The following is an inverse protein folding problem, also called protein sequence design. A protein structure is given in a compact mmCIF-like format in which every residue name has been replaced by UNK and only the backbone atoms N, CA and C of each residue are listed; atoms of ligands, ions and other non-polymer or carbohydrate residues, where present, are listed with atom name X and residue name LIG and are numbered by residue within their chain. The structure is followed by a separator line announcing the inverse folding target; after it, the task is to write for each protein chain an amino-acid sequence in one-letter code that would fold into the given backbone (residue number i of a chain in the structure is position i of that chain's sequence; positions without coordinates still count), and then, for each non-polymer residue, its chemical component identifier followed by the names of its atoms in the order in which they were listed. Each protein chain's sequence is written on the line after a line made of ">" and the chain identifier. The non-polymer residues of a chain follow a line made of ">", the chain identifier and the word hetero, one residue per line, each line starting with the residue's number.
data_IF_135601059040
#
_entry.id   IF_135601059040
#
_cell.length_a   1.000
_cell.length_b   1.000
_cell.length_c   1.000
_cell.angle_alpha   90.00
_cell.angle_beta   90.00
_cell.angle_gamma   90.00
#
_symmetry.space_group_name_H-M   'P 1'
#
loop_
_entity.id
_entity.type
_entity.pdbx_description
1 polymer ?
#
# COMPACT_ATOMS: atom_id res chain seq x y z
N UNK A 1 -16.81 18.77 -24.65
CA UNK A 1 -15.75 18.29 -25.28
C UNK A 1 -14.29 19.20 -24.83
N UNK A 2 -13.24 18.25 -24.91
CA UNK A 2 -12.07 18.63 -25.16
C UNK A 2 -11.36 19.76 -26.14
N UNK A 3 -10.40 20.69 -26.39
CA UNK A 3 -10.36 21.47 -27.73
C UNK A 3 -9.41 20.31 -28.80
N UNK A 4 -8.64 19.34 -27.90
CA UNK A 4 -7.98 19.00 -28.81
C UNK A 4 -8.69 17.76 -29.59
N UNK A 5 -10.21 17.54 -29.23
CA UNK A 5 -10.97 16.56 -30.35
C UNK A 5 -11.42 17.31 -31.24
N UNK A 6 -11.67 18.82 -30.85
CA UNK A 6 -11.90 19.49 -31.70
C UNK A 6 -11.12 20.39 -32.58
N UNK A 7 -9.82 20.24 -32.47
CA UNK A 7 -8.67 20.43 -33.37
C UNK A 7 -8.20 19.15 -34.18
N UNK A 8 -8.36 18.05 -34.07
CA UNK A 8 -8.31 16.65 -34.48
C UNK A 8 -9.37 16.34 -36.10
N UNK A 9 -10.27 16.85 -35.28
CA UNK A 9 -11.38 16.68 -36.36
C UNK A 9 -12.57 18.07 -36.16
N UNK A 10 -11.99 19.07 -37.17
CA UNK A 10 -12.58 20.61 -37.07
C UNK A 10 -14.14 20.28 -37.97
N UNK A 11 -14.44 19.35 -38.93
CA UNK A 11 -15.68 19.22 -39.31
C UNK A 11 -16.71 18.71 -38.73
N UNK A 12 -17.50 19.38 -37.97
CA UNK A 12 -18.51 19.04 -37.61
C UNK A 12 -19.66 18.24 -38.14
N UNK A 13 -19.73 18.00 -39.17
CA UNK A 13 -20.55 17.17 -40.01
C UNK A 13 -19.70 15.54 -39.72
N UNK A 14 -18.81 15.36 -39.16
CA UNK A 14 -18.03 14.29 -38.87
C UNK A 14 -18.52 13.35 -37.76
N UNK A 15 -18.67 14.51 -36.74
CA UNK A 15 -19.50 14.63 -35.49
C UNK A 15 -20.06 13.04 -35.31
N UNK A 16 -19.66 11.91 -35.14
CA UNK A 16 -20.68 11.00 -34.96
C UNK A 16 -20.23 10.11 -33.90
N UNK A 17 -21.57 9.80 -33.01
CA UNK A 17 -21.40 8.83 -31.96
C UNK A 17 -22.25 7.54 -32.08
N UNK A 18 -22.09 6.63 -31.47
CA UNK A 18 -22.35 5.36 -31.76
C UNK A 18 -23.35 5.04 -30.59
N UNK A 19 -24.41 5.35 -30.24
CA UNK A 19 -24.94 5.32 -29.16
C UNK A 19 -26.37 5.43 -29.61
N UNK A 20 -27.56 5.37 -28.52
CA UNK A 20 -28.90 5.37 -28.87
C UNK A 20 -29.30 7.04 -28.68
N UNK A 21 -30.33 7.49 -29.80
CA UNK A 21 -30.50 8.50 -29.29
C UNK A 21 -30.23 9.80 -30.26
N UNK A 22 -30.54 10.76 -29.64
CA UNK A 22 -29.69 12.12 -30.55
C UNK A 22 -28.53 12.80 -29.72
N UNK A 23 -27.38 12.89 -30.01
CA UNK A 23 -26.16 13.61 -29.67
C UNK A 23 -26.36 15.01 -29.34
N UNK A 24 -26.05 15.71 -28.12
CA UNK A 24 -26.10 16.50 -27.90
C UNK A 24 -24.51 17.19 -27.61
N UNK A 25 -23.93 18.19 -28.03
CA UNK A 25 -22.25 18.59 -28.22
C UNK A 25 -21.92 19.81 -27.39
N UNK A 26 -21.69 19.59 -26.40
CA UNK A 26 -21.60 20.77 -25.44
C UNK A 26 -20.22 21.46 -25.80
N UNK A 27 -20.23 23.01 -26.25
CA UNK A 27 -18.62 23.41 -26.32
C UNK A 27 -18.62 24.32 -25.32
N UNK A 28 -17.43 24.01 -24.42
CA UNK A 28 -17.45 25.74 -23.58
C UNK A 28 -16.36 26.75 -24.40
N UNK A 29 -17.15 27.77 -23.61
CA UNK A 29 -16.23 29.01 -23.69
C UNK A 29 -14.93 28.98 -24.04
N UNK A 30 -14.34 28.06 -23.17
CA UNK A 30 -12.23 27.87 -22.87
C UNK A 30 -12.25 27.24 -24.25
N UNK A 31 -12.93 26.86 -24.97
CA UNK A 31 -12.50 25.96 -26.00
C UNK A 31 -11.63 27.02 -27.03
N UNK A 32 -12.90 28.23 -27.39
CA UNK A 32 -12.16 29.43 -28.04
C UNK A 32 -11.28 29.87 -27.84
N UNK A 33 -10.91 30.29 -26.35
CA UNK A 33 -10.02 30.66 -25.94
C UNK A 33 -8.62 30.29 -26.09
N UNK A 34 -8.41 28.97 -25.92
CA UNK A 34 -7.67 27.67 -26.50
C UNK A 34 -7.16 27.63 -27.54
N UNK A 35 -8.47 27.52 -28.42
CA UNK A 35 -8.09 27.59 -30.22
C UNK A 35 -7.02 28.90 -30.29
N UNK A 36 -7.75 30.02 -29.66
CA UNK A 36 -6.50 31.45 -30.03
C UNK A 36 -5.65 31.17 -29.70
N UNK A 37 -4.85 30.84 -28.61
CA UNK A 37 -4.17 31.07 -27.76
C UNK A 37 -2.79 30.04 -28.54
N UNK A 38 -3.64 28.80 -28.93
CA UNK A 38 -2.56 27.67 -30.31
C UNK A 38 -2.14 28.65 -31.33
N UNK A 39 -2.86 28.90 -31.81
CA UNK A 39 -3.07 29.61 -33.19
C UNK A 39 -1.87 31.06 -33.04
N UNK A 40 -1.73 31.27 -31.71
CA UNK A 40 -0.67 32.65 -32.03
C UNK A 40 0.88 31.88 -31.48
N UNK A 41 0.72 30.89 -31.12
CA UNK A 41 2.18 30.45 -30.48
C UNK A 41 3.04 30.06 -31.78
N UNK A 42 4.21 30.83 -31.98
CA UNK A 42 5.51 31.14 -32.56
C UNK A 42 6.31 29.67 -32.47
N UNK A 43 7.38 29.10 -33.16
CA UNK A 43 8.20 27.67 -33.09
C UNK A 43 8.32 26.74 -33.54
N UNK A 44 8.03 25.78 -33.15
CA UNK A 44 8.61 24.21 -33.74
C UNK A 44 7.97 23.57 -35.03
N UNK A 45 8.33 22.86 -35.45
CA UNK A 45 7.17 22.44 -36.37
C UNK A 45 6.27 21.71 -35.99
N UNK A 46 6.07 20.84 -35.18
CA UNK A 46 5.09 20.15 -34.32
C UNK A 46 3.85 21.73 -33.60
N UNK A 47 4.71 22.75 -33.37
CA UNK A 47 3.48 24.07 -33.40
C UNK A 47 3.13 24.44 -34.32
N UNK A 48 3.61 24.62 -35.75
CA UNK A 48 3.17 24.73 -37.03
C UNK A 48 1.94 24.01 -37.25
N UNK A 49 1.93 22.79 -36.94
CA UNK A 49 1.37 21.91 -37.39
C UNK A 49 -0.38 22.30 -36.43
N UNK A 50 -0.14 22.05 -35.37
CA UNK A 50 -1.13 22.18 -34.34
C UNK A 50 -1.30 23.86 -34.43
N UNK A 51 -0.86 24.92 -34.85
CA UNK A 51 -1.37 26.10 -35.24
C UNK A 51 -2.47 25.81 -36.30
N UNK A 52 -2.09 24.71 -37.36
CA UNK A 52 -2.36 24.89 -38.81
C UNK A 52 -4.09 24.28 -38.43
N UNK A 53 -4.12 23.59 -37.32
CA UNK A 53 -5.24 22.52 -37.39
C UNK A 53 -6.21 23.65 -36.45
N UNK A 54 -5.62 24.62 -35.42
CA UNK A 54 -6.27 25.21 -34.55
C UNK A 54 -6.93 26.43 -35.42
N UNK A 55 -6.59 27.10 -36.57
CA UNK A 55 -6.86 28.15 -37.42
C UNK A 55 -8.22 27.07 -38.53
N UNK A 56 -8.04 25.49 -38.71
CA UNK A 56 -9.12 25.26 -39.46
C UNK A 56 -9.93 24.76 -38.49
N UNK A 57 -9.76 24.44 -37.12
CA UNK A 57 -10.94 24.65 -36.34
C UNK A 57 -11.59 25.66 -35.86
N UNK A 58 -11.16 26.84 -36.10
CA UNK A 58 -11.76 28.29 -35.43
C UNK A 58 -12.63 28.54 -36.76
N UNK A 59 -11.33 28.31 -38.06
CA UNK A 59 -13.11 28.13 -39.46
C UNK A 59 -14.21 27.72 -39.35
N UNK A 60 -13.86 26.55 -38.85
CA UNK A 60 -15.10 25.88 -39.06
C UNK A 60 -15.95 26.03 -37.76
N UNK A 61 -15.70 26.25 -36.97
CA UNK A 61 -16.82 26.89 -35.73
C UNK A 61 -17.12 28.12 -36.29
N UNK A 62 -16.55 29.42 -36.60
CA UNK A 62 -16.82 30.17 -37.50
C UNK A 62 -18.16 29.91 -38.47
N UNK A 63 -17.94 29.07 -38.95
CA UNK A 63 -19.03 28.72 -40.11
C UNK A 63 -20.13 28.18 -39.20
N UNK A 64 -19.86 27.15 -38.83
CA UNK A 64 -21.30 27.02 -37.48
C UNK A 64 -21.91 28.18 -36.83
N UNK A 65 -21.13 28.70 -36.72
CA UNK A 65 -22.20 30.12 -35.72
C UNK A 65 -22.77 30.85 -36.77
N UNK A 66 -22.68 31.08 -38.45
CA UNK A 66 -23.32 31.62 -39.23
C UNK A 66 -24.68 30.85 -39.64
N UNK A 67 -24.80 29.64 -39.20
CA UNK A 67 -25.87 28.90 -39.62
C UNK A 67 -26.82 29.21 -38.13
N UNK A 68 -26.24 29.61 -36.94
CA UNK A 68 -27.65 30.11 -35.81
C UNK A 68 -26.98 30.48 -34.63
N UNK A 69 -27.62 30.64 -33.11
CA UNK A 69 -27.12 31.23 -32.58
C UNK A 69 -26.82 29.89 -31.13
N UNK A 70 -25.39 29.79 -31.34
CA UNK A 70 -24.98 28.72 -30.83
C UNK A 70 -25.30 28.31 -29.28
N UNK A 71 -25.70 29.66 -28.63
CA UNK A 71 -26.03 29.11 -26.91
C UNK A 71 -27.80 28.43 -27.03
N UNK A 72 -28.37 28.39 -28.37
CA UNK A 72 -29.99 27.92 -28.32
C UNK A 72 -29.59 26.70 -29.08
N UNK A 73 -28.39 26.26 -29.53
CA UNK A 73 -28.18 24.70 -29.93
C UNK A 73 -28.51 25.26 -31.78
N UNK A 74 -27.31 24.41 -32.20
CA UNK A 74 -27.52 24.48 -33.68
C UNK A 74 -27.46 22.95 -34.44
N UNK A 75 -28.31 22.40 -34.80
CA UNK A 75 -28.07 21.29 -35.66
C UNK A 75 -27.47 21.06 -36.42
N UNK A 76 -27.26 19.55 -36.38
CA UNK A 76 -26.09 19.14 -37.50
C UNK A 76 -26.07 17.67 -37.88
N UNK A 77 -25.29 17.09 -38.54
CA UNK A 77 -26.04 15.99 -39.59
C UNK A 77 -26.33 14.61 -38.32
N UNK A 78 -25.52 14.96 -37.14
CA UNK A 78 -25.41 13.68 -36.26
C UNK A 78 -25.57 13.86 -35.03
N UNK A 79 -26.78 15.43 -34.86
CA UNK A 79 -26.97 15.81 -33.43
C UNK A 79 -27.12 17.63 -33.60
N UNK A 80 -26.90 17.99 -32.04
CA UNK A 80 -27.15 19.14 -31.65
C UNK A 80 -25.37 19.89 -31.39
N UNK A 81 -24.85 20.97 -31.35
CA UNK A 81 -24.14 21.81 -31.03
C UNK A 81 -24.57 22.86 -30.38
N UNK A 82 -24.49 22.42 -28.66
CA UNK A 82 -24.33 24.38 -27.84
C UNK A 82 -23.54 24.84 -27.53
N UNK A 83 -23.31 26.03 -27.34
CA UNK A 83 -21.78 26.91 -26.45
C UNK A 83 -22.44 26.71 -25.25
N UNK A 84 -21.50 26.95 -24.24
CA UNK A 84 -21.40 27.33 -22.83
C UNK A 84 -20.61 28.41 -22.11
N UNK A 85 -20.61 29.43 -21.83
CA UNK A 85 -19.98 30.04 -21.10
C UNK A 85 -19.74 30.13 -19.88
N UNK A 86 -18.63 30.06 -19.51
CA UNK A 86 -17.72 29.86 -18.09
C UNK A 86 -18.93 31.09 -16.80
N UNK A 87 -19.10 30.30 -15.61
CA UNK A 87 -19.48 31.13 -14.68
C UNK A 87 -18.79 32.40 -14.91
N UNK A 88 -19.33 33.15 -14.42
CA UNK A 88 -19.03 34.93 -13.48
C UNK A 88 -17.56 34.27 -12.46
N UNK A 89 -16.58 35.01 -12.76
CA UNK A 89 -15.49 34.82 -11.64
C UNK A 89 -15.68 34.73 -10.05
N UNK A 90 -16.83 35.70 -9.64
CA UNK A 90 -17.04 35.33 -8.31
C UNK A 90 -18.08 33.66 -8.02
N UNK A 91 -18.29 32.92 -8.88
CA UNK A 91 -19.33 32.47 -8.73
C UNK A 91 -18.01 30.92 -8.91
N UNK A 92 -16.78 31.29 -9.52
CA UNK A 92 -16.29 29.90 -10.24
C UNK A 92 -14.79 30.02 -9.22
N UNK A 93 -14.52 31.21 -8.68
CA UNK A 93 -13.24 31.33 -8.00
C UNK A 93 -13.40 30.30 -7.10
N UNK A 94 -14.49 29.68 -5.81
CA UNK A 94 -14.53 28.84 -4.85
C UNK A 94 -14.35 27.96 -5.21
N UNK A 95 -14.66 27.35 -6.33
CA UNK A 95 -15.02 25.94 -6.52
C UNK A 95 -13.32 25.19 -7.67
N UNK A 96 -12.81 26.44 -7.83
CA UNK A 96 -11.57 26.41 -8.06
C UNK A 96 -10.23 26.53 -7.08
N UNK A 97 -10.73 27.10 -6.26
CA UNK A 97 -9.67 27.33 -4.93
C UNK A 97 -10.13 25.47 -4.35
N UNK A 98 -11.28 25.00 -4.03
CA UNK A 98 -11.79 23.90 -3.27
C UNK A 98 -10.74 22.32 -4.22
N UNK A 99 -10.40 22.79 -5.76
CA UNK A 99 -9.61 21.97 -6.68
C UNK A 99 -8.28 22.51 -7.29
N UNK A 100 -7.63 23.45 -5.71
CA UNK A 100 -6.61 23.75 -6.25
C UNK A 100 -5.28 22.60 -7.00
N UNK A 101 -5.27 21.92 -6.29
CA UNK A 101 -4.60 20.88 -6.49
C UNK A 101 -4.08 20.05 -7.91
N UNK A 102 -5.66 19.98 -8.50
CA UNK A 102 -5.92 19.89 -9.93
C UNK A 102 -5.54 20.98 -10.76
N UNK A 103 -5.71 22.25 -10.53
CA UNK A 103 -5.66 23.27 -10.88
C UNK A 103 -4.12 23.60 -11.45
N UNK A 104 -3.59 23.01 -10.29
CA UNK A 104 -2.19 23.59 -10.39
C UNK A 104 -1.65 22.42 -11.30
N UNK A 105 -2.25 21.31 -11.48
CA UNK A 105 -1.95 20.36 -12.43
C UNK A 105 -2.02 20.16 -13.86
N UNK A 106 -3.23 20.37 -13.96
CA UNK A 106 -3.66 20.37 -15.02
C UNK A 106 -4.40 21.92 -15.60
N UNK A 107 -4.06 22.74 -14.99
CA UNK A 107 -4.40 24.47 -15.79
C UNK A 107 -5.95 24.92 -15.34
N UNK A 108 -6.48 25.59 -15.45
CA UNK A 108 -7.80 26.26 -14.88
C UNK A 108 -8.39 25.62 -16.10
N UNK A 109 -8.33 26.06 -17.21
CA UNK A 109 -8.81 25.33 -18.46
C UNK A 109 -9.57 24.02 -18.38
N UNK A 110 -8.72 23.14 -18.18
CA UNK A 110 -9.28 21.55 -17.70
C UNK A 110 -9.70 21.52 -16.91
N UNK A 111 -9.53 21.95 -15.93
CA UNK A 111 -10.55 21.83 -14.61
C UNK A 111 -11.84 22.49 -14.69
N UNK A 112 -12.07 23.65 -15.39
CA UNK A 112 -13.49 23.86 -16.16
C UNK A 112 -14.13 23.10 -16.65
N UNK A 113 -13.75 22.22 -17.71
CA UNK A 113 -13.94 21.24 -18.07
C UNK A 113 -14.68 19.83 -17.13
N UNK A 114 -14.16 19.84 -16.46
CA UNK A 114 -14.59 18.46 -15.41
C UNK A 114 -15.79 19.70 -14.37
N UNK A 115 -15.96 20.32 -14.01
CA UNK A 115 -16.71 21.14 -13.36
C UNK A 115 -18.27 21.12 -14.42
N UNK A 116 -17.58 21.88 -15.68
CA UNK A 116 -18.77 22.17 -16.60
C UNK A 116 -19.57 20.60 -16.88
N UNK A 117 -18.77 19.79 -16.80
CA UNK A 117 -19.06 18.01 -16.78
C UNK A 117 -19.99 17.74 -15.61
N UNK A 118 -19.51 18.21 -14.77
CA UNK A 118 -20.20 17.75 -13.29
C UNK A 118 -21.30 18.87 -13.39
N UNK A 119 -22.04 19.73 -13.48
CA UNK A 119 -23.19 20.83 -13.45
C UNK A 119 -23.83 20.18 -14.89
N UNK A 120 -23.62 19.93 -15.33
CA UNK A 120 -24.11 19.04 -16.52
C UNK A 120 -24.64 17.74 -16.27
N UNK A 121 -24.11 16.89 -15.80
CA UNK A 121 -24.32 15.81 -15.28
C UNK A 121 -25.52 16.02 -13.90
N UNK A 122 -25.53 16.70 -13.04
CA UNK A 122 -26.49 17.09 -11.74
C UNK A 122 -27.78 17.59 -12.71
N UNK A 123 -26.98 19.16 -13.64
CA UNK A 123 -28.55 19.53 -14.20
C UNK A 123 -29.44 18.18 -15.41
N UNK A 124 -28.95 17.45 -15.69
CA UNK A 124 -29.40 16.36 -16.75
C UNK A 124 -29.33 15.00 -16.19
N UNK A 125 -30.06 15.04 -14.79
CA UNK A 125 -29.86 13.37 -14.29
C UNK A 125 -30.02 12.28 -15.11
N UNK A 126 -31.89 12.31 -16.17
CA UNK A 126 -31.76 11.14 -16.58
C UNK A 126 -31.16 11.12 -18.37
N UNK A 127 -30.08 11.87 -18.63
CA UNK A 127 -29.36 12.21 -19.54
C UNK A 127 -27.65 11.43 -19.62
N UNK A 128 -27.56 10.61 -19.80
CA UNK A 128 -25.83 10.75 -19.82
C UNK A 128 -24.96 11.67 -20.37
N UNK A 129 -24.17 11.92 -19.24
CA UNK A 129 -23.28 13.38 -19.62
C UNK A 129 -22.08 12.75 -19.70
N UNK A 130 -21.17 12.57 -20.03
CA UNK A 130 -19.55 12.46 -20.30
C UNK A 130 -18.54 13.03 -21.47
N UNK A 131 -17.55 13.49 -20.51
CA UNK A 131 -16.54 14.28 -20.86
C UNK A 131 -15.35 13.52 -21.92
N UNK A 132 -15.17 14.32 -23.17
CA UNK A 132 -14.57 13.99 -24.37
C UNK A 132 -13.65 14.32 -24.20
N UNK A 133 -12.40 13.66 -24.21
CA UNK A 133 -10.92 13.99 -24.01
C UNK A 133 -10.10 13.28 -24.83
N UNK A 134 -9.01 13.78 -25.73
CA UNK A 134 -8.00 12.70 -26.51
C UNK A 134 -6.49 12.79 -25.50
N UNK A 135 -6.96 13.42 -24.31
CA UNK A 135 -5.52 14.20 -23.01
C UNK A 135 -5.62 12.48 -22.25
N UNK A 136 -4.47 11.51 -21.98
CA UNK A 136 -4.32 10.48 -21.10
C UNK A 136 -4.64 11.08 -19.48
N UNK A 137 -3.81 12.17 -19.31
CA UNK A 137 -4.11 12.64 -17.98
C UNK A 137 -4.93 13.20 -17.41
N UNK A 138 -5.66 14.15 -18.53
CA UNK A 138 -7.05 14.38 -17.84
C UNK A 138 -8.09 13.30 -17.70
N UNK A 139 -8.07 12.62 -18.68
CA UNK A 139 -8.99 11.01 -18.69
C UNK A 139 -8.92 10.98 -16.75
N UNK A 140 -7.48 10.29 -17.23
CA UNK A 140 -6.86 9.46 -15.63
C UNK A 140 -7.62 10.66 -14.49
N UNK A 141 -7.41 11.51 -14.01
CA UNK A 141 -8.10 12.95 -13.39
C UNK A 141 -9.34 13.08 -13.14
N UNK A 142 -9.74 12.92 -14.00
CA UNK A 142 -11.47 13.32 -14.46
C UNK A 142 -11.98 11.59 -13.79
N UNK A 143 -11.58 10.50 -14.40
CA UNK A 143 -12.15 9.46 -14.33
C UNK A 143 -12.18 9.35 -12.29
N UNK A 144 -11.00 9.38 -11.38
CA UNK A 144 -10.86 9.58 -10.21
C UNK A 144 -11.31 10.72 -9.40
N UNK A 145 -12.52 11.78 -10.26
CA UNK A 145 -13.09 12.23 -9.57
C UNK A 145 -14.45 12.03 -9.78
N UNK A 146 -14.70 10.29 -10.31
CA UNK A 146 -15.67 9.49 -10.49
C UNK A 146 -17.30 10.49 -11.71
N UNK A 147 -16.19 11.27 -12.41
CA UNK A 147 -17.19 12.01 -13.33
C UNK A 147 -16.82 10.86 -14.59
N UNK A 148 -18.03 10.65 -15.19
CA UNK A 148 -17.73 9.67 -16.32
C UNK A 148 -17.26 10.59 -17.71
N UNK A 149 -15.93 9.78 -18.11
CA UNK A 149 -14.98 10.31 -19.01
C UNK A 149 -14.82 9.49 -20.18
N UNK A 150 -14.36 9.33 -21.67
CA UNK A 150 -14.28 8.92 -22.48
C UNK A 150 -12.91 9.74 -23.15
N UNK A 151 -11.83 8.46 -23.71
CA UNK A 151 -10.60 9.14 -24.01
C UNK A 151 -11.23 8.23 -25.61
N UNK A 152 -10.70 10.04 -26.52
CA UNK A 152 -10.73 9.00 -28.04
C UNK A 152 -9.86 9.95 -28.70
N UNK A 153 -9.59 9.77 -30.02
CA UNK A 153 -8.68 11.12 -30.65
C UNK A 153 -9.22 11.59 -32.11
N UNK A 154 -10.75 10.79 -32.20
CA UNK A 154 -11.25 10.74 -33.49
C UNK A 154 -12.78 10.08 -33.82
N UNK A 155 -13.47 10.77 -34.56
CA UNK A 155 -15.03 9.96 -34.70
C UNK A 155 -14.88 8.81 -35.98
N UNK A 156 -16.03 8.44 -35.34
CA UNK A 156 -16.97 7.71 -34.52
C UNK A 156 -16.36 7.62 -33.05
N UNK A 157 -16.78 8.33 -32.33
CA UNK A 157 -16.99 7.34 -30.85
C UNK A 157 -17.70 6.41 -30.89
N UNK A 158 -17.39 5.16 -30.34
CA UNK A 158 -17.82 4.20 -30.26
C UNK A 158 -17.45 3.37 -28.27
N UNK A 159 -18.47 2.76 -28.10
CA UNK A 159 -18.16 1.93 -26.87
C UNK A 159 -17.95 3.21 -25.35
N UNK A 160 -18.64 4.30 -25.64
CA UNK A 160 -19.69 4.75 -24.58
C UNK A 160 -19.62 3.81 -23.71
N UNK A 161 -19.86 3.84 -22.31
CA UNK A 161 -19.85 3.03 -21.07
C UNK A 161 -21.78 3.61 -20.99
N UNK A 162 -22.13 3.22 -19.72
CA UNK A 162 -23.41 3.67 -19.71
C UNK A 162 -22.85 4.42 -17.91
N UNK A 163 -23.00 5.50 -18.28
CA UNK A 163 -22.53 6.61 -16.72
C UNK A 163 -23.15 6.35 -15.84
N UNK A 164 -22.64 5.40 -14.98
CA UNK A 164 -23.46 5.27 -13.62
C UNK A 164 -23.46 6.76 -13.18
N UNK A 165 -24.41 7.13 -12.18
CA UNK A 165 -25.02 7.97 -11.62
C UNK A 165 -23.67 8.75 -11.12
N UNK A 166 -23.31 10.06 -10.95
CA UNK A 166 -21.97 9.99 -9.82
C UNK A 166 -22.01 9.60 -8.89
N UNK A 167 -21.47 8.67 -8.30
CA UNK A 167 -21.67 8.26 -7.02
C UNK A 167 -21.25 8.85 -5.86
N UNK A 168 -22.32 8.93 -4.77
CA UNK A 168 -22.34 9.87 -3.29
C UNK A 168 -20.51 9.11 -3.05
N UNK A 169 -19.76 10.05 -2.48
CA UNK A 169 -18.59 9.83 -2.08
C UNK A 169 -18.49 8.31 -1.23
N UNK A 170 -17.24 7.44 -1.73
CA UNK A 170 -17.40 5.92 -1.36
C UNK A 170 -17.52 5.92 0.30
N UNK A 171 -18.55 5.61 1.53
CA UNK A 171 -18.32 4.98 2.81
C UNK A 171 -17.01 4.13 2.99
N UNK A 172 -15.84 4.82 3.19
CA UNK A 172 -14.46 3.96 3.23
C UNK A 172 -14.77 3.37 4.60
N UNK A 173 -15.73 3.97 5.66
CA UNK A 173 -15.56 3.51 6.95
C UNK A 173 -16.70 2.13 6.22
N UNK A 174 -17.18 1.82 5.67
CA UNK A 174 -17.88 0.64 5.00
C UNK A 174 -17.42 -0.24 5.15
N UNK A 175 -16.94 0.32 3.65
CA UNK A 175 -15.56 -0.75 3.23
C UNK A 175 -14.70 -1.25 3.78
N UNK A 176 -13.87 -0.27 4.81
CA UNK A 176 -13.17 -0.86 5.55
C UNK A 176 -13.97 -2.00 6.65
N UNK A 177 -14.71 -1.70 7.29
CA UNK A 177 -15.83 -2.67 8.28
C UNK A 177 -15.94 -3.60 7.47
N UNK A 178 -16.30 -3.43 5.86
CA UNK A 178 -16.74 -4.87 5.28
C UNK A 178 -15.49 -6.22 5.03
N UNK A 179 -14.52 -5.00 4.53
CA UNK A 179 -12.88 -5.64 4.43
C UNK A 179 -12.59 -6.53 5.61
N UNK A 180 -12.82 -5.64 7.04
CA UNK A 180 -12.31 -6.34 8.38
C UNK A 180 -13.49 -7.66 8.96
N UNK A 181 -14.23 -7.44 8.12
CA UNK A 181 -15.36 -8.35 8.56
C UNK A 181 -15.16 -9.68 7.60
N UNK A 182 -14.74 -9.42 6.73
CA UNK A 182 -14.68 -10.52 5.37
C UNK A 182 -13.13 -11.29 6.36
N UNK A 183 -11.90 -10.32 6.60
CA UNK A 183 -11.04 -11.21 6.72
C UNK A 183 -10.89 -11.67 8.25
N UNK A 184 -11.60 -11.47 9.33
CA UNK A 184 -12.09 -11.73 10.67
C UNK A 184 -12.96 -13.66 10.39
N UNK A 185 -13.62 -13.21 9.44
CA UNK A 185 -14.54 -14.23 9.25
C UNK A 185 -13.46 -15.53 8.19
N UNK A 186 -12.21 -15.36 7.84
CA UNK A 186 -11.18 -15.80 6.85
C UNK A 186 -10.21 -16.36 7.80
N UNK A 187 -10.04 -15.46 8.69
CA UNK A 187 -8.23 -15.35 10.02
C UNK A 187 -8.85 -16.79 10.57
N UNK A 188 -7.78 -17.32 10.71
CA UNK A 188 -7.62 -18.79 11.52
C UNK A 188 -6.72 -18.00 13.02
N UNK A 189 -7.39 -18.06 13.51
CA UNK A 189 -6.53 -17.58 14.89
C UNK A 189 -5.96 -19.00 15.90
N UNK A 190 -4.73 -18.65 16.13
CA UNK A 190 -3.81 -19.62 17.31
C UNK A 190 -3.08 -19.03 18.41
N UNK A 191 -3.65 -19.52 19.31
CA UNK A 191 -3.19 -19.56 20.85
C UNK A 191 -2.26 -20.21 21.14
N UNK A 192 -0.95 -19.68 21.14
CA UNK A 192 0.46 -20.73 21.04
C UNK A 192 0.77 -20.44 23.35
N UNK A 193 1.10 -21.37 23.75
CA UNK A 193 1.48 -21.37 25.34
C UNK A 193 2.61 -21.79 25.32
N UNK A 194 3.82 -21.01 26.07
CA UNK A 194 5.13 -21.70 26.48
C UNK A 194 4.66 -22.55 27.62
N UNK A 195 5.36 -23.82 27.47
CA UNK A 195 4.90 -24.48 28.98
C UNK A 195 6.30 -24.60 29.57
N UNK A 196 7.45 -25.16 29.01
CA UNK A 196 8.81 -25.98 29.09
C UNK A 196 9.90 -25.14 28.33
N UNK A 197 11.19 -24.80 28.99
CA UNK A 197 12.45 -24.53 28.08
C UNK A 197 13.24 -25.59 29.00
N UNK A 198 13.74 -25.82 28.30
CA UNK A 198 15.19 -26.89 28.79
C UNK A 198 16.55 -27.47 27.94
N UNK A 199 17.41 -27.37 28.49
CA UNK A 199 18.38 -27.94 27.76
C UNK A 199 18.23 -29.08 27.35
N UNK A 200 18.77 -29.91 26.02
CA UNK A 200 18.50 -30.80 25.34
C UNK A 200 19.34 -32.09 26.05
N UNK A 201 18.98 -33.32 26.45
CA UNK A 201 19.45 -34.13 27.16
C UNK A 201 20.72 -34.65 26.54
N UNK A 202 21.79 -34.90 27.58
CA UNK A 202 23.16 -34.81 26.96
C UNK A 202 23.77 -36.28 25.64
N UNK A 203 22.57 -36.81 25.91
CA UNK A 203 22.82 -38.04 24.87
C UNK A 203 22.00 -37.98 23.44
N UNK A 204 21.30 -36.80 23.17
CA UNK A 204 20.90 -36.35 21.87
C UNK A 204 21.83 -35.25 21.45
N UNK A 205 22.52 -34.58 22.45
CA UNK A 205 24.07 -33.86 21.89
C UNK A 205 24.98 -34.17 21.88
N UNK A 206 25.29 -35.90 21.60
CA UNK A 206 26.45 -36.73 21.36
C UNK A 206 27.18 -36.59 20.03
N UNK A 207 28.28 -35.23 20.08
CA UNK A 207 28.69 -34.62 19.37
C UNK A 207 28.41 -33.52 18.16
N UNK A 208 27.82 -32.67 18.92
CA UNK A 208 26.91 -31.65 17.96
C UNK A 208 27.01 -30.49 19.35
N UNK A 209 26.61 -29.43 18.94
CA UNK A 209 26.65 -28.04 19.61
C UNK A 209 25.25 -28.10 20.64
N UNK A 210 25.16 -27.77 22.11
CA UNK A 210 24.15 -27.74 23.00
C UNK A 210 22.85 -26.82 22.22
N UNK A 211 21.84 -27.28 22.71
CA UNK A 211 20.58 -27.31 21.92
C UNK A 211 19.78 -26.94 23.07
N UNK A 212 18.79 -26.06 23.33
CA UNK A 212 17.10 -26.08 24.11
C UNK A 212 16.09 -26.72 23.19
N UNK A 213 15.54 -26.87 23.73
CA UNK A 213 13.84 -27.70 23.42
C UNK A 213 12.57 -26.84 24.19
N UNK A 214 12.12 -25.82 23.68
CA UNK A 214 11.08 -24.91 23.92
C UNK A 214 9.92 -26.15 24.07
N UNK A 215 8.67 -26.09 24.79
CA UNK A 215 7.73 -27.07 24.49
C UNK A 215 6.32 -25.99 25.13
N UNK A 216 4.92 -26.23 24.27
CA UNK A 216 3.64 -25.65 24.50
C UNK A 216 2.87 -26.64 23.96
N UNK A 217 1.17 -26.17 24.53
CA UNK A 217 0.78 -26.03 24.25
C UNK A 217 0.15 -25.37 22.76
N UNK A 218 -0.76 -25.59 22.07
CA UNK A 218 -1.77 -24.55 21.47
C UNK A 218 -3.02 -24.84 20.93
N UNK A 219 -3.77 -24.01 20.83
CA UNK A 219 -5.28 -23.62 20.32
C UNK A 219 -5.37 -23.03 18.60
N UNK A 220 -5.92 -23.46 17.76
CA UNK A 220 -6.24 -23.46 16.61
C UNK A 220 -8.00 -22.81 16.72
N UNK A 221 -8.29 -21.64 16.30
CA UNK A 221 -9.62 -21.55 15.91
C UNK A 221 -10.02 -21.03 14.51
N UNK A 222 -10.97 -22.02 14.47
CA UNK A 222 -11.65 -21.07 12.84
C UNK A 222 -13.04 -21.66 12.51
N UNK A 223 -13.35 -19.94 12.87
CA UNK A 223 -14.88 -19.69 12.88
C UNK A 223 -15.17 -20.76 14.07
N UNK A 224 -16.48 -21.88 14.17
CA UNK A 224 -16.78 -22.39 15.65
C UNK A 224 -15.77 -23.91 16.25
N UNK A 225 -15.06 -24.09 14.88
CA UNK A 225 -14.06 -25.39 15.49
C UNK A 225 -12.80 -24.64 16.71
N UNK A 226 -12.62 -25.10 17.79
CA UNK A 226 -11.50 -25.30 18.23
C UNK A 226 -10.75 -26.68 18.23
N UNK A 227 -9.37 -26.61 17.77
CA UNK A 227 -8.28 -27.62 17.47
C UNK A 227 -6.97 -27.38 18.83
N UNK A 228 -7.12 -28.24 20.11
CA UNK A 228 -5.72 -28.18 20.97
C UNK A 228 -4.49 -28.89 19.67
N UNK A 229 -3.19 -28.47 20.08
CA UNK A 229 -2.04 -29.16 19.95
C UNK A 229 -0.90 -28.84 20.69
N UNK A 230 -0.11 -29.84 20.49
CA UNK A 230 1.20 -29.64 21.41
C UNK A 230 2.44 -29.60 20.49
N UNK A 231 3.11 -28.41 21.03
CA UNK A 231 4.12 -28.24 19.89
C UNK A 231 6.06 -28.34 20.66
N UNK A 232 6.99 -28.51 19.83
CA UNK A 232 8.30 -28.54 20.50
C UNK A 232 9.44 -27.81 19.13
N UNK A 233 9.98 -27.22 19.69
CA UNK A 233 10.92 -26.49 19.12
C UNK A 233 12.33 -26.37 19.75
N UNK A 234 13.20 -27.41 18.95
CA UNK A 234 14.71 -27.12 19.03
C UNK A 234 15.35 -25.63 18.89
N UNK A 235 15.77 -24.78 19.60
CA UNK A 235 17.00 -24.06 19.01
C UNK A 235 18.27 -24.07 19.96
N UNK A 236 18.95 -23.25 19.13
CA UNK A 236 20.04 -23.35 19.84
C UNK A 236 20.34 -21.41 20.72
N UNK A 237 20.39 -22.05 21.93
CA UNK A 237 20.57 -20.08 22.97
C UNK A 237 21.39 -19.69 22.35
N UNK A 238 21.35 -18.55 22.30
CA UNK A 238 22.36 -17.30 21.66
C UNK A 238 23.20 -16.89 23.02
N UNK A 239 24.89 -17.83 22.58
CA UNK A 239 25.51 -17.42 23.74
C UNK A 239 27.10 -16.66 23.71
N UNK A 240 27.52 -15.57 23.87
CA UNK A 240 28.42 -15.11 24.13
C UNK A 240 29.93 -16.72 24.77
N UNK A 241 29.48 -17.48 24.70
CA UNK A 241 29.92 -18.75 24.95
C UNK A 241 31.31 -19.20 24.28
N UNK A 242 32.21 -19.97 24.74
CA UNK A 242 33.73 -20.71 24.10
C UNK A 242 33.00 -21.39 22.61
N UNK A 243 33.09 -21.07 21.44
CA UNK A 243 32.95 -21.78 20.48
C UNK A 243 34.21 -22.42 20.03
N UNK A 244 33.94 -24.10 20.00
CA UNK A 244 34.49 -25.06 19.52
C UNK A 244 34.89 -24.66 18.07
N UNK A 245 36.13 -24.96 17.39
CA UNK A 245 35.93 -24.62 16.05
C UNK A 245 35.71 -25.18 15.05
N UNK A 246 34.84 -26.60 15.52
CA UNK A 246 33.88 -27.27 15.29
C UNK A 246 32.49 -26.77 14.98
N UNK A 247 32.28 -25.92 15.77
CA UNK A 247 31.31 -24.87 15.69
C UNK A 247 30.71 -24.52 14.23
N UNK A 248 31.92 -24.62 13.13
CA UNK A 248 31.61 -23.84 11.90
C UNK A 248 30.95 -25.24 10.98
N UNK A 249 30.96 -26.08 11.31
CA UNK A 249 29.89 -26.83 10.13
C UNK A 249 28.51 -26.62 10.91
N UNK A 250 28.32 -26.04 9.51
CA UNK A 250 26.70 -26.07 9.45
C UNK A 250 25.93 -25.91 10.19
N UNK A 251 24.55 -24.58 10.34
CA UNK A 251 23.71 -24.51 11.63
C UNK A 251 22.07 -25.72 10.59
N UNK A 252 22.65 -27.09 10.31
CA UNK A 252 21.86 -27.49 9.66
C UNK A 252 20.90 -28.49 10.22
N UNK A 253 21.25 -29.24 10.95
CA UNK A 253 20.26 -30.04 11.97
C UNK A 253 19.60 -30.11 12.94
N UNK A 254 18.80 -28.86 13.16
CA UNK A 254 17.83 -29.25 14.66
C UNK A 254 16.97 -30.09 14.07
N UNK A 255 16.21 -30.48 14.77
CA UNK A 255 14.93 -31.55 14.53
C UNK A 255 13.66 -30.23 14.02
N UNK A 256 12.89 -30.77 13.04
CA UNK A 256 12.00 -30.50 12.68
C UNK A 256 10.81 -29.91 13.51
N UNK A 257 10.22 -28.47 13.29
CA UNK A 257 9.40 -28.35 14.63
C UNK A 257 8.59 -29.34 14.59
N UNK A 258 7.74 -29.80 15.63
CA UNK A 258 6.80 -30.77 16.49
C UNK A 258 5.49 -30.25 16.51
N UNK A 259 4.91 -30.61 15.78
CA UNK A 259 3.04 -30.25 16.01
C UNK A 259 2.55 -31.51 16.09
N UNK A 260 2.11 -31.79 17.08
CA UNK A 260 0.91 -32.46 17.54
C UNK A 260 -0.67 -32.50 17.82
N UNK A 261 -1.22 -32.79 16.75
CA UNK A 261 -2.81 -32.69 16.69
C UNK A 261 -3.34 -33.46 17.36
N UNK A 262 -2.89 -34.48 18.30
CA UNK A 262 -3.57 -36.09 18.68
C UNK A 262 -4.12 -37.36 17.91
N UNK A 263 -3.08 -37.31 16.53
CA UNK A 263 -3.75 -38.06 15.89
C UNK A 263 -4.61 -38.08 14.72
N UNK A 264 -5.39 -36.38 14.37
CA UNK A 264 -5.59 -35.76 13.29
C UNK A 264 -5.18 -35.82 12.41
N UNK A 265 -5.31 -37.08 11.16
CA UNK A 265 -4.66 -37.27 9.52
C UNK A 265 -5.48 -35.99 8.88
N UNK A 266 -6.28 -35.30 8.81
CA UNK A 266 -6.88 -34.58 7.95
C UNK A 266 -6.48 -32.88 8.06
N UNK A 267 -5.51 -32.64 9.06
CA UNK A 267 -4.93 -31.14 9.30
C UNK A 267 -4.22 -30.92 8.16
N UNK A 268 -4.68 -29.57 7.07
CA UNK A 268 -3.74 -29.16 6.32
C UNK A 268 -2.72 -28.96 6.27
N UNK A 269 -1.63 -29.26 5.02
CA UNK A 269 -0.39 -28.86 5.42
C UNK A 269 0.25 -27.84 5.16
N UNK A 270 -0.45 -26.81 4.22
CA UNK A 270 -0.21 -25.28 4.85
C UNK A 270 -0.77 -24.61 6.19
N UNK A 271 -1.54 -25.14 6.45
CA UNK A 271 -1.82 -24.35 7.76
C UNK A 271 -0.67 -24.91 9.41
N UNK A 272 -0.27 -26.43 8.62
CA UNK A 272 0.44 -26.45 9.79
C UNK A 272 2.37 -25.88 9.29
N UNK A 273 2.35 -25.88 8.34
CA UNK A 273 3.72 -25.20 7.56
C UNK A 273 3.58 -23.23 8.19
N UNK A 274 2.61 -22.85 8.04
CA UNK A 274 2.07 -21.61 8.92
C UNK A 274 2.13 -21.80 10.14
N UNK A 275 1.61 -22.58 10.69
CA UNK A 275 2.01 -22.60 12.20
C UNK A 275 3.57 -22.57 12.67
N UNK A 276 4.03 -23.56 12.13
CA UNK A 276 5.50 -24.04 11.98
C UNK A 276 6.40 -23.20 12.18
N UNK A 277 6.24 -22.07 11.56
CA UNK A 277 6.81 -21.30 10.32
C UNK A 277 6.91 -20.10 11.50
N UNK A 278 5.42 -19.64 11.67
CA UNK A 278 5.35 -18.50 12.96
C UNK A 278 6.04 -19.17 14.56
N UNK A 279 6.02 -19.92 14.95
CA UNK A 279 6.54 -20.90 16.11
C UNK A 279 8.14 -20.66 15.70
N UNK A 280 8.97 -21.64 15.05
CA UNK A 280 9.97 -21.12 14.44
C UNK A 280 10.77 -19.68 14.26
N UNK A 281 10.00 -18.65 13.53
CA UNK A 281 9.91 -17.39 14.01
C UNK A 281 10.31 -16.60 15.42
N UNK A 282 9.83 -17.40 16.11
CA UNK A 282 9.83 -17.09 17.92
C UNK A 282 11.53 -17.65 18.47
N UNK A 283 12.41 -18.82 17.82
CA UNK A 283 13.24 -19.29 17.97
C UNK A 283 14.26 -18.06 17.57
N UNK A 284 14.16 -17.92 16.64
CA UNK A 284 15.20 -16.58 15.84
C UNK A 284 15.00 -15.37 17.10
N UNK A 285 16.23 -14.27 17.18
CA UNK A 285 16.29 -12.96 17.48
C UNK A 285 15.28 -12.51 16.45
N UNK A 286 14.13 -12.38 16.54
CA UNK A 286 13.66 -11.15 15.80
C UNK A 286 13.28 -10.12 16.90
N UNK A 287 13.03 -8.61 16.70
CA UNK A 287 13.01 -7.74 17.19
C UNK A 287 11.16 -7.01 16.84
N UNK A 288 10.76 -8.10 15.92
CA UNK A 288 9.34 -7.85 15.30
C UNK A 288 7.99 -7.33 16.51
N UNK A 289 7.39 -6.31 16.45
CA UNK A 289 6.58 -6.26 16.98
C UNK A 289 5.36 -6.94 17.62
N UNK A 290 5.86 -7.13 18.75
CA UNK A 290 4.17 -8.14 19.10
C UNK A 290 4.91 -9.66 19.58
N UNK A 291 5.60 -9.77 18.51
CA UNK A 291 6.19 -11.28 18.71
C UNK A 291 7.08 -11.52 19.43
N UNK A 292 6.98 -12.60 20.69
CA UNK A 292 7.86 -13.09 21.61
C UNK A 292 8.93 -14.14 21.14
N UNK A 293 10.02 -14.03 21.87
CA UNK A 293 11.40 -14.37 21.55
C UNK A 293 11.27 -15.94 22.49
N UNK A 294 11.81 -17.16 22.39
CA UNK A 294 12.34 -18.33 22.98
C UNK A 294 13.68 -18.03 23.44
N UNK A 295 14.36 -16.79 23.15
CA UNK A 295 15.74 -16.78 23.62
C UNK A 295 15.30 -16.65 25.37
N UNK A 296 16.30 -16.71 26.49
CA UNK A 296 16.49 -16.29 27.56
C UNK A 296 16.75 -14.61 27.29
N UNK A 297 16.35 -13.73 28.91
CA UNK A 297 16.52 -12.77 29.47
C UNK A 297 18.29 -12.61 28.62
N UNK A 298 18.81 -13.76 29.24
CA UNK A 298 20.66 -13.58 29.51
C UNK A 298 20.79 -13.65 27.80
N UNK A 299 20.49 -14.68 27.26
CA UNK A 299 20.57 -14.53 25.55
C UNK A 299 20.33 -13.24 24.64
N UNK A 300 19.41 -12.33 25.39
CA UNK A 300 19.46 -11.26 25.06
C UNK A 300 20.32 -10.31 24.84
N UNK A 301 20.29 -10.37 26.37
CA UNK A 301 21.32 -9.32 26.68
C UNK A 301 22.91 -9.68 26.35
N UNK A 302 23.03 -10.53 26.12
CA UNK A 302 24.55 -11.12 25.51
C UNK A 302 24.78 -10.89 24.10
N UNK A 303 23.31 -10.67 23.08
CA UNK A 303 23.13 -10.54 21.88
C UNK A 303 23.50 -8.95 21.79
N UNK A 304 22.30 -8.98 22.51
CA UNK A 304 22.48 -7.35 22.27
C UNK A 304 23.88 -6.33 22.71
N UNK A 305 24.91 -7.05 23.85
CA UNK A 305 25.88 -6.46 24.26
C UNK A 305 26.91 -6.54 22.90
N UNK A 306 27.23 -7.47 22.62
CA UNK A 306 28.06 -8.01 21.16
C UNK A 306 27.47 -6.94 19.96
N UNK A 307 26.46 -7.05 19.85
CA UNK A 307 26.08 -5.71 18.71
C UNK A 307 26.03 -4.26 19.00
N UNK A 308 26.09 -3.80 20.19
CA UNK A 308 26.91 -2.79 20.72
C UNK A 308 28.24 -2.29 20.59
N UNK A 309 28.34 -3.50 21.02
CA UNK A 309 30.12 -3.79 21.17
C UNK A 309 30.56 -3.41 19.87
N UNK A 310 30.17 -4.48 18.98
CA UNK A 310 30.71 -3.81 17.54
C UNK A 310 30.43 -2.85 16.70
N UNK A 311 29.61 -2.18 17.13
CA UNK A 311 28.80 -1.12 16.35
C UNK A 311 30.17 0.12 16.90
N UNK A 312 30.47 0.14 18.27
CA UNK A 312 31.49 0.67 18.69
C UNK A 312 32.92 0.77 18.56
N UNK A 313 33.54 -0.89 18.94
CA UNK A 313 35.06 -0.92 18.13
C UNK A 313 35.16 -1.49 17.31
N UNK A 314 34.19 -2.11 16.36
CA UNK A 314 34.47 -2.22 15.55
C UNK A 314 34.56 -4.23 15.05
N UNK A 315 34.41 -4.66 14.10
CA UNK A 315 34.39 -6.23 13.61
C UNK A 315 36.13 -6.52 14.10
N UNK A 316 36.92 -7.65 14.86
CA UNK A 316 38.33 -7.64 14.99
C UNK A 316 37.81 -9.37 15.64
N UNK A 317 38.68 -10.26 15.40
CA UNK A 317 38.25 -11.99 16.11
C UNK A 317 38.95 -11.48 17.70
N UNK A 318 39.25 -10.34 17.93
CA UNK A 318 39.67 -10.56 19.55
C UNK A 318 38.20 -9.79 20.54
N UNK A 319 37.53 -9.37 19.76
CA UNK A 319 36.69 -8.08 19.76
C UNK A 319 35.46 -9.03 20.84
N UNK A 320 35.40 -10.31 20.73
CA UNK A 320 34.59 -11.26 21.46
C UNK A 320 34.71 -11.30 22.86
N UNK A 321 36.35 -12.09 22.97
CA UNK A 321 36.97 -12.23 23.94
C UNK A 321 37.71 -10.85 24.66
N UNK A 322 37.23 -9.87 24.54
CA UNK A 322 37.66 -8.45 24.62
C UNK A 322 36.53 -8.29 25.65
N UNK A 323 35.09 -8.43 25.03
CA UNK A 323 33.88 -8.04 25.56
C UNK A 323 33.45 -9.19 26.99
N UNK A 324 33.89 -9.99 26.70
CA UNK A 324 33.27 -11.38 27.68
C UNK A 324 34.38 -10.91 28.58
N UNK A 325 35.75 -10.18 28.87
CA UNK A 325 36.31 -9.94 29.69
C UNK A 325 36.11 -8.56 30.63
N UNK A 326 35.40 -7.77 29.71
CA UNK A 326 34.95 -6.60 30.03
C UNK A 326 33.44 -6.99 30.83
N UNK A 327 32.29 -7.68 30.58
CA UNK A 327 31.41 -8.53 31.41
C UNK A 327 31.71 -8.95 32.52
N UNK A 328 32.88 -9.94 32.86
CA UNK A 328 33.57 -10.35 33.88
C UNK A 328 34.00 -8.89 34.74
N UNK A 329 34.62 -8.26 34.20
CA UNK A 329 34.65 -6.87 35.04
C UNK A 329 34.21 -6.56 35.74
N UNK A 330 33.05 -6.23 35.18
CA UNK A 330 31.54 -5.64 35.48
C UNK A 330 30.87 -6.22 36.63
N UNK A 331 31.37 -7.71 36.63
CA UNK A 331 30.51 -8.52 38.17
C UNK A 331 29.33 -9.08 37.33
N UNK A 332 28.89 -8.92 35.93
CA UNK A 332 28.24 -9.82 35.34
C UNK A 332 27.57 -8.90 33.99
N UNK A 333 26.61 -9.26 33.16
CA UNK A 333 25.82 -9.09 32.72
C UNK A 333 25.07 -7.65 32.38
N UNK A 334 24.32 -7.80 33.76
CA UNK A 334 23.28 -6.76 34.54
C UNK A 334 24.38 -5.75 34.66
N UNK A 335 25.17 -5.75 35.34
CA UNK A 335 26.08 -4.76 35.76
C UNK A 335 26.87 -4.15 34.64
N UNK A 336 27.18 -5.06 33.36
CA UNK A 336 28.04 -4.49 32.35
C UNK A 336 26.89 -3.15 31.61
N UNK A 337 25.50 -4.11 31.23
CA UNK A 337 24.52 -2.92 30.87
C UNK A 337 24.28 -1.83 31.54
N UNK A 338 23.97 -1.87 32.74
CA UNK A 338 23.78 -1.14 33.86
C UNK A 338 24.68 0.25 33.74
N UNK A 339 26.62 -0.02 33.61
CA UNK A 339 27.44 0.92 33.35
C UNK A 339 27.15 1.53 32.28
N UNK A 340 26.83 0.32 30.95
CA UNK A 340 27.13 1.41 29.52
C UNK A 340 25.88 1.77 29.36
N UNK A 341 24.87 1.61 29.99
CA UNK A 341 23.48 2.67 29.94
C UNK A 341 24.03 3.89 30.67
N UNK A 342 24.18 4.04 31.67
CA UNK A 342 24.52 4.97 33.00
C UNK A 342 25.81 6.19 31.70
N UNK A 343 26.56 5.56 31.12
CA UNK A 343 27.62 5.99 30.63
C UNK A 343 27.36 6.82 29.20
N UNK A 344 26.32 6.72 28.99
CA UNK A 344 25.52 7.54 27.72
C UNK A 344 25.60 9.17 27.94
N UNK A 345 26.15 9.79 27.15
CA UNK A 345 26.55 11.21 27.48
C UNK A 345 25.12 12.02 27.22
N UNK A 346 24.47 11.62 25.96
CA UNK A 346 22.75 12.40 25.76
C UNK A 346 22.11 11.74 26.59
N UNK A 347 20.79 12.40 27.05
CA UNK A 347 20.04 11.83 27.57
C UNK A 347 18.60 11.44 26.82
N UNK A 348 18.32 11.80 25.62
CA UNK A 348 17.57 10.91 24.29
C UNK A 348 18.14 10.07 24.08
N UNK A 349 19.10 9.73 23.68
CA UNK A 349 19.58 8.47 23.68
C UNK A 349 19.97 7.53 24.53
N UNK A 350 20.30 8.12 25.92
CA UNK A 350 20.08 7.21 27.09
C UNK A 350 18.73 6.35 27.39
N UNK A 351 17.86 7.37 27.21
CA UNK A 351 16.36 6.98 27.33
C UNK A 351 15.76 6.08 26.33
N UNK A 352 16.36 6.34 25.00
CA UNK A 352 16.23 5.35 23.70
C UNK A 352 16.49 4.02 23.67
N UNK A 353 17.46 4.12 24.22
CA UNK A 353 18.39 2.64 24.46
C UNK A 353 18.15 1.90 25.86
N UNK A 354 17.49 2.98 26.97
CA UNK A 354 16.78 1.96 27.68
C UNK A 354 15.67 1.38 27.56
N UNK A 355 14.78 1.75 26.83
CA UNK A 355 13.42 2.03 26.44
C UNK A 355 13.61 0.47 25.55
N UNK A 356 14.52 0.50 24.16
CA UNK A 356 14.57 -0.56 23.29
C UNK A 356 15.41 -1.82 24.45
N UNK A 357 16.15 -1.53 25.39
CA UNK A 357 16.66 -3.14 25.75
C UNK A 357 15.78 -3.45 26.76
N UNK A 358 14.81 -2.56 28.00
CA UNK A 358 13.28 -3.43 28.25
C UNK A 358 12.38 -3.55 27.32
N UNK A 359 11.93 -3.38 26.36
CA UNK A 359 11.01 -3.93 25.46
C UNK A 359 11.64 -5.47 25.04
N UNK A 360 13.23 -5.39 24.29
CA UNK A 360 13.59 -6.83 24.33
C UNK A 360 13.71 -7.75 25.22
N UNK A 361 13.81 -7.38 26.34
CA UNK A 361 13.53 -8.03 27.47
C UNK A 361 12.36 -8.63 27.33
N UNK A 362 11.43 -7.70 27.52
CA UNK A 362 10.08 -8.20 28.01
C UNK A 362 9.26 -8.82 26.87
N UNK A 363 9.81 -8.81 25.63
CA UNK A 363 9.91 -9.95 24.58
C UNK A 363 10.07 -11.43 24.37
N UNK A 364 11.15 -11.31 25.69
CA UNK A 364 11.04 -13.05 26.20
C UNK A 364 10.02 -13.83 26.90
N UNK A 365 9.49 -15.20 25.84
CA UNK A 365 8.58 -15.82 26.14
C UNK A 365 8.27 -16.57 27.40
N UNK A 366 8.00 -15.37 27.96
CA UNK A 366 7.68 -16.37 29.74
C UNK A 366 7.44 -17.58 29.57
N UNK A 367 7.65 -18.70 30.78
CA UNK A 367 6.37 -19.97 31.08
C UNK A 367 5.02 -19.45 31.69
N UNK A 368 3.98 -19.90 30.84
CA UNK A 368 2.53 -20.02 30.74
C UNK A 368 2.30 -18.75 30.17
N UNK A 369 2.67 -17.79 29.70
CA UNK A 369 2.53 -16.60 28.85
C UNK A 369 1.87 -17.23 27.46
N UNK A 370 0.90 -16.55 27.11
CA UNK A 370 0.21 -16.81 25.98
C UNK A 370 0.72 -16.12 24.46
N UNK A 371 1.40 -16.37 23.22
CA UNK A 371 0.98 -15.50 21.73
C UNK A 371 -0.05 -15.75 21.17
N UNK A 372 -0.55 -14.90 20.43
CA UNK A 372 -1.52 -14.90 20.13
C UNK A 372 -1.42 -14.44 18.35
N UNK A 373 -1.62 -15.26 17.30
CA UNK A 373 -0.85 -14.78 16.06
C UNK A 373 -2.38 -15.40 14.81
N UNK A 374 -2.86 -14.67 13.40
CA UNK A 374 -3.52 -14.78 13.10
C UNK A 374 -2.67 -15.41 11.54
N UNK A 375 -3.61 -16.45 11.53
CA UNK A 375 -3.06 -16.76 9.57
C UNK A 375 -4.17 -16.46 8.83
N UNK A 376 -3.91 -16.14 7.75
CA UNK A 376 -4.94 -15.92 6.47
C UNK A 376 -4.28 -17.05 5.62
N UNK A 377 -5.11 -17.96 5.16
CA UNK A 377 -5.25 -18.78 3.96
C UNK A 377 -5.43 -18.17 2.91
N UNK A 378 -3.70 -18.13 2.10
CA UNK A 378 -4.60 -17.79 0.25
C UNK A 378 -5.43 -18.69 -0.15
N UNK A 379 -6.30 -18.07 -0.67
CA UNK A 379 -7.25 -19.24 -1.63
C UNK A 379 -6.35 -19.24 -2.97
N UNK A 380 -6.42 -21.04 -2.53
CA UNK A 380 -5.26 -21.24 -3.19
C UNK A 380 -6.31 -21.67 -4.79
N UNK A 381 -5.52 -21.20 -6.13
CA UNK A 381 -5.55 -20.45 -7.61
C UNK A 381 -6.68 -21.10 -8.11
#
# INVERSE_FOLDING_TARGET
>A
MDTNIVMNNADYNNWNVKADGQNLFVLSDTLIQELEFIRRKEGTREKIESRNKAEIAIKSLAGLFRQGNITEGIAIKYGWIIGVSSPRKAALDPELEQLEDLVRAFKRSDTKLLLLTRECHQLFESTPVTLITGEWNLFNAVQMQGVPCHLCTNFPIEGLKEAPAIRKAIDWDGVLREIESDTKEKAIVVDATLTARRSAPSWLVAGSKPFMIAEGHGVVRMGTEVRPFLWTIPFYPQSLGLQSPSDNEGLTDLPPVHLDFFGEDNFGQDLFDAIADRLLDCANLSFEEGRPTLQSHQSIMEMLAYFEYLNKEGFSEEALDNLRQEVRWSEGLAEYWTDWILHIGDEDEQHACLEGFIEALNNCWEIDQGYTFNIIMGQGE
#
